data_IF_692105280689
#
_entry.id   IF_692105280689
#
_cell.length_a   1.000
_cell.length_b   1.000
_cell.length_c   1.000
_cell.angle_alpha   90.00
_cell.angle_beta   90.00
_cell.angle_gamma   90.00
#
_symmetry.space_group_name_H-M   'P 1'
#
loop_
_entity.id
_entity.type
_entity.pdbx_description
1 polymer ?
#
# COMPACT_ATOMS: atom_id res chain seq x y z
N UNK A 1 9.65 -0.84 9.50
CA UNK A 1 9.15 -2.64 8.38
C UNK A 1 8.67 -2.04 7.40
N UNK A 2 9.16 -2.67 6.05
CA UNK A 2 8.18 -2.53 4.73
C UNK A 2 8.46 -3.78 4.38
N UNK A 3 6.77 -4.10 3.81
CA UNK A 3 6.48 -5.54 3.70
C UNK A 3 5.63 -5.57 2.88
N UNK A 4 5.30 -6.74 1.80
CA UNK A 4 3.93 -7.09 1.34
C UNK A 4 2.70 -7.61 2.51
N UNK A 5 1.70 -7.37 2.05
CA UNK A 5 0.98 -7.57 3.69
C UNK A 5 0.45 -9.33 3.97
N UNK A 6 1.23 -10.15 2.68
CA UNK A 6 1.73 -11.61 2.86
C UNK A 6 2.01 -11.64 4.25
N UNK A 7 3.37 -10.94 4.67
CA UNK A 7 4.28 -10.98 6.26
C UNK A 7 3.56 -10.69 7.24
N UNK A 8 2.60 -9.47 6.95
CA UNK A 8 1.73 -9.31 8.13
C UNK A 8 0.71 -10.45 8.41
N UNK A 9 0.11 -10.72 7.34
CA UNK A 9 -0.62 -12.14 7.24
C UNK A 9 0.24 -13.14 8.22
N UNK A 10 1.32 -13.22 8.07
CA UNK A 10 1.95 -14.79 8.18
C UNK A 10 2.59 -14.20 9.92
N UNK A 11 2.58 -13.07 10.16
CA UNK A 11 3.52 -12.53 11.71
C UNK A 11 2.15 -12.63 12.79
N UNK A 12 1.19 -11.92 12.15
CA UNK A 12 -0.15 -12.25 12.91
C UNK A 12 -0.65 -13.48 13.66
N UNK A 13 -0.43 -14.35 12.90
CA UNK A 13 -0.02 -15.82 13.47
C UNK A 13 0.13 -16.55 14.47
N UNK A 14 1.71 -15.58 14.67
CA UNK A 14 2.63 -16.20 15.71
C UNK A 14 1.97 -15.67 16.67
N UNK A 15 2.74 -16.12 17.86
CA UNK A 15 2.96 -15.43 19.04
C UNK A 15 3.97 -14.48 19.15
N UNK A 16 2.90 -13.27 18.98
CA UNK A 16 4.60 -12.00 19.14
C UNK A 16 4.91 -11.40 20.64
N UNK A 17 3.57 -11.92 21.86
CA UNK A 17 4.29 -11.88 23.09
C UNK A 17 5.82 -11.86 23.43
N UNK A 18 6.52 -12.49 23.38
CA UNK A 18 7.62 -12.83 23.65
C UNK A 18 8.50 -11.59 22.53
N UNK A 19 8.30 -10.70 21.96
CA UNK A 19 8.89 -9.86 21.15
C UNK A 19 8.81 -8.71 21.46
N UNK A 20 9.72 -8.01 22.06
CA UNK A 20 9.63 -6.43 22.17
C UNK A 20 10.37 -5.70 20.93
N UNK A 21 9.38 -5.02 20.43
CA UNK A 21 9.72 -4.13 19.22
C UNK A 21 10.33 -2.51 19.73
N UNK A 22 11.12 -2.38 20.69
CA UNK A 22 11.56 -1.18 21.57
C UNK A 22 11.96 0.29 20.21
N UNK A 23 12.43 -0.52 19.19
CA UNK A 23 12.70 0.38 18.23
C UNK A 23 11.93 0.59 16.46
N UNK A 24 10.86 0.08 16.59
CA UNK A 24 10.34 -0.21 15.27
C UNK A 24 9.12 0.95 15.55
N UNK A 25 9.37 1.86 14.79
CA UNK A 25 8.31 2.71 14.84
C UNK A 25 7.16 2.99 13.49
N UNK A 26 8.20 2.41 12.65
CA UNK A 26 6.65 2.21 11.08
C UNK A 26 6.72 1.36 10.48
N UNK A 27 5.45 0.80 10.17
CA UNK A 27 5.22 -0.25 9.67
C UNK A 27 4.51 -0.07 8.16
N UNK A 28 5.38 -0.14 7.17
CA UNK A 28 4.69 0.19 5.54
C UNK A 28 4.74 -0.94 4.80
N UNK A 29 3.09 -1.49 3.70
CA UNK A 29 2.85 -1.96 3.20
C UNK A 29 2.65 -2.14 1.64
N UNK A 30 2.39 -2.79 0.68
CA UNK A 30 2.04 -2.11 -0.77
C UNK A 30 2.64 -3.38 -1.65
N UNK A 31 1.77 -3.17 -2.73
CA UNK A 31 1.71 -4.09 -3.54
C UNK A 31 0.37 -5.46 -3.70
N UNK A 32 0.18 -5.49 -2.77
CA UNK A 32 -1.13 -6.63 -2.54
C UNK A 32 -2.20 -5.55 -1.54
N UNK A 33 -3.47 -6.05 -1.72
CA UNK A 33 -4.40 -5.47 -0.57
C UNK A 33 -4.54 -5.67 0.44
N UNK A 34 -4.34 -4.72 1.28
CA UNK A 34 -4.19 -5.19 3.27
C UNK A 34 -5.57 -5.35 3.46
N UNK A 35 -5.47 -6.32 4.13
CA UNK A 35 -6.80 -6.61 4.71
C UNK A 35 -7.14 -5.89 6.08
N UNK A 36 -8.38 -5.28 5.97
CA UNK A 36 -8.76 -4.69 7.59
C UNK A 36 -8.11 -5.40 8.61
N UNK A 37 -8.45 -6.63 8.62
CA UNK A 37 -8.12 -7.41 10.04
C UNK A 37 -7.17 -7.72 10.30
N UNK A 38 -5.96 -7.66 9.27
CA UNK A 38 -4.69 -7.85 9.71
C UNK A 38 -4.52 -6.93 10.26
N UNK A 39 -4.52 -5.42 9.97
CA UNK A 39 -4.11 -3.94 10.56
C UNK A 39 -4.60 -4.05 11.83
N UNK A 40 -5.60 -4.52 12.25
CA UNK A 40 -6.36 -4.79 13.96
C UNK A 40 -5.51 -5.61 14.70
N UNK A 41 -5.68 -6.84 14.04
CA UNK A 41 -4.30 -7.89 15.02
C UNK A 41 -2.95 -7.37 15.06
N UNK A 42 -2.52 -6.48 13.91
CA UNK A 42 -1.14 -6.45 14.33
C UNK A 42 -1.03 -4.99 15.40
N UNK A 43 -2.19 -4.09 14.80
CA UNK A 43 -1.98 -3.05 15.86
C UNK A 43 -2.53 -3.81 17.46
N UNK A 44 -3.15 -4.21 18.07
CA UNK A 44 -3.47 -4.93 19.01
C UNK A 44 -2.37 -6.00 19.56
N UNK A 45 -1.70 -6.35 18.78
CA UNK A 45 -0.31 -7.53 19.07
C UNK A 45 0.82 -6.34 19.23
N UNK A 46 1.06 -5.67 18.32
CA UNK A 46 2.40 -4.90 18.40
C UNK A 46 2.06 -3.33 19.00
N UNK A 47 0.88 -2.38 18.97
CA UNK A 47 0.95 -1.13 19.20
C UNK A 47 0.83 -0.30 18.02
N UNK A 48 1.32 -1.00 17.10
CA UNK A 48 1.97 -0.33 15.65
C UNK A 48 1.20 -0.12 14.50
N UNK A 49 1.00 0.98 13.80
CA UNK A 49 0.06 0.98 12.77
C UNK A 49 0.89 0.25 11.45
N UNK A 50 -0.37 -0.10 10.62
CA UNK A 50 0.70 -0.26 8.89
C UNK A 50 0.12 0.58 8.38
N UNK A 51 1.12 1.76 7.17
CA UNK A 51 0.65 2.31 6.72
C UNK A 51 0.78 1.71 5.15
N UNK A 52 -0.60 1.40 4.42
CA UNK A 52 -0.41 1.46 2.94
C UNK A 52 0.10 2.13 2.30
N UNK A 53 1.00 1.98 1.23
CA UNK A 53 1.74 2.48 0.60
C UNK A 53 1.16 2.49 -0.66
N UNK A 54 0.29 3.88 -1.47
CA UNK A 54 0.02 3.70 -2.91
C UNK A 54 0.50 5.06 -3.38
N UNK A 55 0.78 4.97 -4.67
CA UNK A 55 1.48 5.64 -5.42
C UNK A 55 0.79 7.26 -5.34
N UNK A 56 0.98 7.94 -5.39
CA UNK A 56 0.23 9.61 -5.81
C UNK A 56 0.13 10.03 -6.94
N UNK A 57 1.01 9.91 -7.85
CA UNK A 57 0.57 9.66 -9.50
C UNK A 57 -0.59 9.16 -9.87
N UNK A 58 -1.32 8.20 -9.30
CA UNK A 58 -2.11 6.84 -10.06
C UNK A 58 -3.67 7.87 -9.48
N UNK A 59 -4.26 7.96 -10.80
CA UNK A 59 -5.80 8.49 -10.12
C UNK A 59 -6.63 7.54 -11.19
N UNK A 60 -8.15 7.61 -10.60
CA UNK A 60 -9.33 6.68 -11.47
C UNK A 60 -9.45 7.22 -12.51
N UNK A 61 -9.56 6.67 -13.45
CA UNK A 61 -10.23 7.29 -15.11
C UNK A 61 -11.39 5.74 -15.46
N UNK A 62 -12.03 6.41 -16.92
CA UNK A 62 -12.57 5.72 -17.28
C UNK A 62 -12.28 5.04 -18.33
N UNK A 63 -12.72 4.21 -19.13
CA UNK A 63 -12.67 3.56 -20.30
C UNK A 63 -12.22 4.67 -21.62
N UNK A 64 -12.23 5.80 -21.37
CA UNK A 64 -12.17 6.72 -22.49
C UNK A 64 -10.78 7.49 -21.96
N UNK A 65 -10.04 7.30 -20.70
CA UNK A 65 -9.00 7.67 -19.95
C UNK A 65 -9.64 9.94 -19.36
N UNK A 66 -10.99 9.64 -18.87
CA UNK A 66 -11.31 10.89 -17.98
C UNK A 66 -11.32 10.64 -16.79
N UNK A 67 -10.67 11.61 -16.09
CA UNK A 67 -10.78 11.23 -14.69
C UNK A 67 -11.92 11.23 -14.13
N UNK A 68 -12.57 10.41 -12.82
CA UNK A 68 -13.44 10.35 -12.52
C UNK A 68 -13.41 10.71 -10.88
N UNK A 69 -14.91 11.15 -10.42
CA UNK A 69 -15.22 11.86 -9.17
C UNK A 69 -14.67 10.85 -8.33
N UNK A 70 -14.61 10.78 -6.95
CA UNK A 70 -13.99 10.52 -5.87
C UNK A 70 -15.73 9.30 -5.84
N UNK A 71 -15.00 8.07 -5.14
CA UNK A 71 -15.72 7.27 -4.89
C UNK A 71 -17.05 6.22 -5.92
N UNK A 72 -16.16 6.61 -7.45
CA UNK A 72 -16.54 5.99 -8.78
C UNK A 72 -15.51 4.79 -8.70
N UNK A 73 -15.82 3.61 -9.41
CA UNK A 73 -14.89 2.50 -9.83
C UNK A 73 -14.66 3.08 -11.62
N UNK A 74 -12.99 3.03 -11.62
CA UNK A 74 -12.37 2.87 -12.81
C UNK A 74 -11.01 2.32 -12.75
N UNK A 75 -10.34 2.50 -13.86
CA UNK A 75 -8.76 2.28 -14.01
C UNK A 75 -7.90 2.97 -13.14
N UNK A 76 -6.79 2.44 -12.24
CA UNK A 76 -6.14 3.47 -11.94
C UNK A 76 -4.78 3.42 -12.90
N UNK A 77 -4.53 4.99 -13.61
CA UNK A 77 -3.88 5.19 -14.48
C UNK A 77 -3.14 6.53 -13.65
N UNK A 78 -1.13 6.27 -14.29
CA UNK A 78 -0.82 7.87 -14.14
C UNK A 78 -0.68 8.59 -15.04
N UNK A 79 -1.14 9.80 -14.85
CA UNK A 79 -0.63 10.99 -16.01
C UNK A 79 0.90 11.00 -16.42
N UNK A 80 0.80 10.93 -17.85
CA UNK A 80 2.22 10.84 -18.52
C UNK A 80 2.57 12.27 -18.90
N UNK A 81 1.32 13.37 -19.43
CA UNK A 81 1.74 14.64 -20.58
C UNK A 81 1.37 15.47 -19.58
N UNK A 82 1.11 16.90 -19.64
CA UNK A 82 2.70 17.20 -20.70
C UNK A 82 3.58 17.04 -19.75
N UNK A 83 4.22 16.34 -18.49
CA UNK A 83 5.17 16.39 -17.68
C UNK A 83 4.86 14.82 -17.65
N UNK A 84 6.08 14.34 -18.14
CA UNK A 84 6.75 12.61 -17.68
C UNK A 84 7.13 12.61 -16.21
N UNK A 85 6.66 11.99 -15.27
CA UNK A 85 6.88 11.78 -14.15
C UNK A 85 7.95 11.19 -14.18
N UNK A 86 8.88 11.76 -12.66
CA UNK A 86 10.44 11.13 -12.17
C UNK A 86 9.55 9.50 -12.09
N UNK A 87 10.80 8.54 -12.65
CA UNK A 87 11.06 7.39 -12.07
C UNK A 87 10.12 6.40 -13.22
N UNK A 88 9.11 6.99 -14.11
CA UNK A 88 9.04 6.05 -15.15
C UNK A 88 10.01 5.37 -16.17
N UNK A 89 9.52 4.02 -16.54
CA UNK A 89 10.62 3.07 -17.07
C UNK A 89 10.46 3.81 -18.73
N UNK A 90 11.33 4.01 -19.24
CA UNK A 90 11.91 4.69 -20.35
C UNK A 90 11.16 4.03 -21.89
N UNK A 91 11.25 2.54 -21.71
CA UNK A 91 10.78 1.71 -22.88
C UNK A 91 11.10 0.36 -22.23
N UNK A 92 10.13 -0.07 -22.73
CA UNK A 92 10.36 -1.79 -23.12
C UNK A 92 11.10 -2.63 -23.85
N UNK A 93 12.01 -3.21 -23.69
CA UNK A 93 13.15 -3.83 -24.06
C UNK A 93 12.70 -4.91 -25.23
#
# INVERSE_FOLDING_TARGET
MIGAPTLYRMLVQTDLSSYKFMNLKHCMSGGEPLNPEVIDQWKSKTGLDIYEVYGQTETVVDKNANILPPGQQGEIAIRSKPIRPLGLFTEYV
#
